data_IF_764113584887
#
_entry.id   IF_764113584887
#
_cell.length_a   1.000
_cell.length_b   1.000
_cell.length_c   1.000
_cell.angle_alpha   90.00
_cell.angle_beta   90.00
_cell.angle_gamma   90.00
#
_symmetry.space_group_name_H-M   'P 1'
#
loop_
_entity.id
_entity.type
_entity.pdbx_description
1 polymer ?
#
# COMPACT_ATOMS: atom_id res chain seq x y z
N UNK A 1 2.27 9.42 2.70
CA UNK A 1 2.53 8.80 3.44
C UNK A 1 1.22 8.01 2.76
N UNK A 2 1.05 6.21 3.00
CA UNK A 2 -0.12 5.97 2.61
C UNK A 2 -0.62 4.51 3.53
N UNK A 3 -1.76 4.33 3.94
CA UNK A 3 -1.74 2.61 4.64
C UNK A 3 -2.73 2.08 4.43
N UNK A 4 -2.46 0.69 3.62
CA UNK A 4 -2.89 -0.02 2.89
C UNK A 4 -3.92 -1.20 3.91
N UNK A 5 -5.16 -1.23 3.69
CA UNK A 5 -5.48 -2.23 3.60
C UNK A 5 -5.40 -3.67 3.07
N UNK A 6 -5.48 -4.71 3.60
CA UNK A 6 -4.74 -6.05 3.16
C UNK A 6 -5.30 -7.06 1.85
N UNK A 7 -7.07 -6.50 2.01
CA UNK A 7 -7.51 -6.68 1.19
C UNK A 7 -7.78 -6.10 -0.10
N UNK A 8 -7.95 -4.98 0.11
CA UNK A 8 -7.29 -3.90 -1.43
C UNK A 8 -6.65 -3.39 -2.16
N UNK A 9 -5.38 -3.99 -1.24
CA UNK A 9 -4.17 -3.79 -2.09
C UNK A 9 -3.38 -5.04 -2.13
N UNK A 10 -4.14 -5.76 -2.12
CA UNK A 10 -3.36 -7.64 -2.28
C UNK A 10 -2.16 -7.30 -1.22
N UNK A 11 -2.48 -7.94 0.30
CA UNK A 11 -1.04 -7.67 0.59
C UNK A 11 -0.78 -9.30 0.33
N UNK A 12 0.84 -9.27 0.37
CA UNK A 12 1.40 -10.41 0.28
C UNK A 12 0.74 -11.89 1.62
N UNK A 13 0.68 -11.51 2.45
CA UNK A 13 0.32 -12.41 3.98
C UNK A 13 -1.11 -12.95 3.95
N UNK A 14 -2.09 -11.66 3.95
CA UNK A 14 -3.30 -11.76 4.05
C UNK A 14 -4.56 -11.32 2.67
N UNK A 15 -4.34 -11.25 1.91
CA UNK A 15 -4.97 -11.09 0.63
C UNK A 15 -5.46 -12.06 0.41
N UNK A 16 -7.08 -12.27 0.05
CA UNK A 16 -7.87 -13.18 -0.05
C UNK A 16 -8.47 -12.79 -1.38
N UNK A 17 -9.22 -13.83 -1.93
CA UNK A 17 -10.42 -13.36 -3.15
C UNK A 17 -11.82 -14.14 -2.85
N UNK A 18 -12.64 -13.20 -3.23
CA UNK A 18 -13.93 -13.49 -3.02
C UNK A 18 -14.69 -14.55 -3.47
N UNK A 19 -15.19 -15.72 -2.90
CA UNK A 19 -15.50 -16.81 -4.05
C UNK A 19 -16.74 -16.09 -5.06
N UNK A 20 -17.96 -15.30 -4.40
CA UNK A 20 -18.55 -14.79 -5.71
C UNK A 20 -17.90 -13.25 -6.33
N UNK A 21 -18.51 -14.02 -7.82
CA UNK A 21 -17.85 -12.89 -8.23
C UNK A 21 -16.53 -12.89 -8.07
N UNK A 22 -15.71 -13.82 -8.50
CA UNK A 22 -14.35 -13.98 -8.47
C UNK A 22 -13.42 -13.20 -9.31
N UNK A 23 -13.99 -13.58 -11.21
CA UNK A 23 -13.53 -13.01 -11.95
C UNK A 23 -13.17 -11.55 -11.83
N UNK A 24 -14.28 -10.73 -11.36
CA UNK A 24 -14.42 -9.53 -11.24
C UNK A 24 -13.69 -9.08 -10.26
N UNK A 25 -13.57 -9.24 -8.65
CA UNK A 25 -12.63 -9.85 -7.48
C UNK A 25 -11.08 -9.18 -8.14
N UNK A 26 -10.68 -10.61 -8.97
CA UNK A 26 -9.34 -10.05 -9.39
C UNK A 26 -9.19 -9.29 -10.31
N UNK A 27 -9.83 -9.14 -11.17
CA UNK A 27 -9.44 -7.77 -12.34
C UNK A 27 -9.59 -6.87 -11.37
N UNK A 28 -10.72 -6.28 -10.25
CA UNK A 28 -10.71 -5.20 -9.09
C UNK A 28 -9.32 -4.92 -8.40
N UNK A 29 -8.84 -6.45 -8.12
CA UNK A 29 -8.08 -5.62 -6.75
C UNK A 29 -6.75 -5.75 -7.86
N UNK A 30 -6.37 -6.32 -8.69
CA UNK A 30 -5.49 -6.16 -9.37
C UNK A 30 -4.91 -4.64 -10.02
N UNK A 31 -6.14 -4.13 -10.52
CA UNK A 31 -6.50 -2.51 -11.16
C UNK A 31 -6.23 -1.63 -10.19
N UNK A 32 -6.45 -2.14 -8.96
CA UNK A 32 -6.17 -1.63 -7.22
C UNK A 32 -4.60 -1.18 -7.29
N UNK A 33 -4.07 -2.48 -7.54
CA UNK A 33 -2.46 -2.41 -7.51
C UNK A 33 -1.81 -1.60 -8.60
N UNK A 34 -2.44 -1.75 -9.87
CA UNK A 34 -1.65 -1.16 -10.63
C UNK A 34 -1.81 0.16 -10.54
N UNK A 35 -2.82 0.93 -9.83
CA UNK A 35 -2.67 2.31 -9.56
C UNK A 35 -2.33 2.86 -8.65
N UNK A 36 -1.48 1.75 -7.65
CA UNK A 36 -0.97 2.10 -6.24
C UNK A 36 0.36 2.50 -7.12
N UNK A 37 0.84 1.45 -7.93
CA UNK A 37 2.26 1.67 -8.41
C UNK A 37 2.46 2.72 -9.45
N UNK A 38 1.45 3.02 -10.09
CA UNK A 38 1.12 4.52 -10.69
C UNK A 38 1.11 5.52 -9.96
N UNK A 39 0.83 5.66 -8.81
CA UNK A 39 0.95 6.87 -7.83
C UNK A 39 2.05 6.58 -7.51
N UNK A 40 2.65 5.38 -7.17
CA UNK A 40 4.08 5.27 -6.45
C UNK A 40 5.04 6.20 -7.46
N UNK A 41 5.09 5.82 -8.80
CA UNK A 41 5.77 5.92 -10.00
C UNK A 41 5.47 7.92 -9.76
N UNK A 42 4.28 7.99 -10.18
CA UNK A 42 4.25 9.67 -10.66
C UNK A 42 4.91 10.53 -9.07
N UNK A 43 4.59 10.00 -7.83
CA UNK A 43 5.09 10.79 -6.69
C UNK A 43 6.81 10.29 -6.52
N UNK A 44 7.37 9.84 -6.88
CA UNK A 44 8.79 9.57 -7.23
C UNK A 44 9.62 10.46 -8.28
N UNK A 45 8.72 10.59 -9.52
CA UNK A 45 9.05 11.01 -10.76
C UNK A 45 9.03 13.15 -10.31
N UNK A 46 7.94 13.32 -9.19
CA UNK A 46 7.55 14.48 -8.85
C UNK A 46 8.67 14.65 -7.13
N UNK A 47 9.57 13.75 -7.57
CA UNK A 47 10.78 14.58 -6.14
C UNK A 47 10.69 14.05 -5.08
N UNK A 48 8.78 12.99 -4.65
CA UNK A 48 8.37 12.52 -3.45
C UNK A 48 9.08 11.40 -2.94
N UNK A 49 9.34 10.97 -2.11
CA UNK A 49 9.05 9.68 -1.42
C UNK A 49 8.06 9.03 -0.69
N UNK A 50 7.09 8.40 -1.01
CA UNK A 50 6.31 7.61 -0.91
C UNK A 50 6.40 6.59 0.31
N UNK A 51 5.64 6.40 0.85
CA UNK A 51 6.03 5.07 2.66
C UNK A 51 4.67 4.87 2.41
N UNK A 52 4.77 3.58 2.22
CA UNK A 52 3.41 2.52 2.76
C UNK A 52 3.58 1.73 3.69
N UNK A 53 2.60 1.53 4.42
CA UNK A 53 2.49 0.75 5.32
C UNK A 53 1.17 0.09 5.26
N UNK A 54 1.26 -1.36 6.09
CA UNK A 54 -0.45 -2.08 5.79
C UNK A 54 -0.94 -1.70 7.53
N UNK A 55 -1.85 -1.50 6.83
CA UNK A 55 -3.03 -1.87 8.04
C UNK A 55 -2.77 -2.43 9.10
N UNK A 56 -2.61 -3.73 8.73
CA UNK A 56 -2.19 -5.08 9.97
C UNK A 56 -0.92 -5.06 10.65
N UNK A 57 -0.04 -3.65 10.16
CA UNK A 57 1.09 -3.78 11.01
C UNK A 57 1.00 -3.23 12.35
N UNK A 58 1.97 -3.49 13.25
CA UNK A 58 1.77 -2.75 14.39
C UNK A 58 1.98 -1.69 14.12
N UNK A 59 0.84 -0.47 14.80
CA UNK A 59 1.11 0.96 14.88
C UNK A 59 1.83 1.60 15.76
N UNK A 60 2.50 1.44 16.81
CA UNK A 60 3.59 1.63 16.93
C UNK A 60 5.27 1.77 16.42
N UNK A 61 5.54 0.65 15.70
CA UNK A 61 6.63 0.04 15.03
C UNK A 61 6.34 0.77 13.65
N UNK A 62 5.33 0.95 13.07
CA UNK A 62 5.10 1.47 11.58
C UNK A 62 5.35 3.31 11.79
N UNK A 63 4.49 3.99 13.01
CA UNK A 63 4.77 5.24 13.35
C UNK A 63 6.10 5.68 13.40
N UNK A 64 7.18 4.80 14.34
CA UNK A 64 8.42 4.75 14.36
C UNK A 64 9.28 4.97 13.33
N UNK A 65 9.17 3.99 12.74
CA UNK A 65 10.13 3.70 10.98
C UNK A 65 10.17 5.27 9.98
N UNK A 66 8.20 5.57 10.13
CA UNK A 66 8.16 7.13 9.24
C UNK A 66 8.86 8.10 9.94
N UNK A 67 8.83 8.07 11.71
CA UNK A 67 9.25 9.41 11.83
C UNK A 67 11.13 9.50 12.15
N UNK A 68 11.12 7.78 11.84
CA UNK A 68 12.75 8.00 11.39
C UNK A 68 13.38 8.58 9.96
N UNK A 69 12.60 8.02 9.19
CA UNK A 69 12.45 8.35 7.74
C UNK A 69 12.14 9.69 7.07
N UNK A 70 11.14 10.80 8.02
CA UNK A 70 11.15 12.17 7.86
C UNK A 70 12.22 12.61 8.76
N UNK A 71 13.03 12.33 9.44
CA UNK A 71 13.86 13.06 10.56
C UNK A 71 15.23 12.36 9.58
N UNK A 72 15.29 11.57 8.58
CA UNK A 72 16.83 11.58 8.33
C UNK A 72 16.62 12.10 6.79
N UNK A 73 15.41 13.19 6.44
CA UNK A 73 15.47 14.34 4.83
C UNK A 73 15.46 15.44 5.67
N UNK A 74 15.23 15.92 6.86
CA UNK A 74 15.26 17.08 7.18
C UNK A 74 16.52 17.57 7.26
#
# INVERSE_FOLDING_TARGET
MFVDGCFWHSCPVHATVPVRNREWWIEKLATNVARDRDTDSRLTAAGWMSIRVWAHEDMAAAAQRIAEAVRARR
#
